data_IF_851457998629
#
_entry.id   IF_851457998629
#
_cell.length_a   1.000
_cell.length_b   1.000
_cell.length_c   1.000
_cell.angle_alpha   90.00
_cell.angle_beta   90.00
_cell.angle_gamma   90.00
#
_symmetry.space_group_name_H-M   'P 1'
#
loop_
_entity.id
_entity.type
_entity.pdbx_description
1 polymer ?
#
# COMPACT_ATOMS: atom_id res chain seq x y z
N UNK A 1 14.34 6.13 27.76
CA UNK A 1 12.96 4.99 28.31
C UNK A 1 13.07 3.84 27.32
N UNK A 2 13.19 2.67 28.50
CA UNK A 2 13.56 1.10 28.42
C UNK A 2 11.71 0.88 28.03
N UNK A 3 11.90 0.96 26.47
CA UNK A 3 11.14 0.36 26.15
C UNK A 3 11.12 -1.17 25.34
N UNK A 4 10.52 -2.37 26.09
CA UNK A 4 10.29 -3.76 26.00
C UNK A 4 9.30 -3.95 24.80
N UNK A 5 9.46 -4.94 23.65
CA UNK A 5 8.86 -5.56 22.84
C UNK A 5 9.25 -6.69 22.48
N UNK A 6 7.64 -7.47 23.07
CA UNK A 6 7.83 -8.71 23.67
C UNK A 6 7.13 -9.54 22.15
N UNK A 7 7.08 -10.79 22.01
CA UNK A 7 6.83 -11.66 20.92
C UNK A 7 5.82 -11.86 21.31
N UNK A 8 4.61 -12.20 20.32
CA UNK A 8 3.57 -12.60 20.13
C UNK A 8 2.53 -11.39 20.73
N UNK A 9 2.58 -10.19 20.85
CA UNK A 9 2.03 -9.48 20.60
C UNK A 9 1.51 -8.68 19.27
N UNK A 10 0.19 -8.50 19.25
CA UNK A 10 -0.39 -7.71 18.32
C UNK A 10 0.47 -6.27 18.07
N UNK A 11 1.06 -6.12 17.05
CA UNK A 11 1.53 -4.93 16.70
C UNK A 11 0.77 -3.92 15.98
N UNK A 12 0.58 -2.65 16.77
CA UNK A 12 0.47 -1.20 16.18
C UNK A 12 1.45 -1.46 14.66
N UNK A 13 0.58 -0.89 13.51
CA UNK A 13 1.44 -0.97 12.29
C UNK A 13 2.39 0.49 11.94
N UNK A 14 3.68 -0.01 12.95
CA UNK A 14 4.79 0.70 12.87
C UNK A 14 5.85 0.04 12.50
N UNK A 15 6.63 1.03 12.07
CA UNK A 15 8.36 0.66 11.89
C UNK A 15 9.23 1.65 12.49
N UNK A 16 10.40 1.55 13.27
CA UNK A 16 11.27 2.09 14.28
C UNK A 16 12.62 2.28 13.61
N UNK A 17 12.48 3.45 13.10
CA UNK A 17 14.10 3.22 13.12
C UNK A 17 14.71 3.52 14.24
N UNK A 18 16.37 3.05 14.30
CA UNK A 18 17.07 3.45 15.65
C UNK A 18 18.36 3.92 15.94
N UNK A 19 18.48 4.68 16.22
CA UNK A 19 19.96 6.06 16.84
C UNK A 19 20.22 5.10 18.46
N UNK A 20 21.07 4.34 18.51
CA UNK A 20 21.08 3.37 19.30
C UNK A 20 21.67 1.72 19.42
N UNK A 21 21.91 0.99 20.44
CA UNK A 21 22.01 -0.28 20.15
C UNK A 21 20.81 -1.24 20.96
N UNK A 22 20.23 -2.04 20.28
CA UNK A 22 19.52 -2.47 20.76
C UNK A 22 19.47 -4.11 20.53
N UNK A 23 19.37 -5.10 21.34
CA UNK A 23 19.06 -6.63 21.65
C UNK A 23 17.95 -7.38 21.51
N UNK A 24 18.00 -8.46 20.49
CA UNK A 24 17.24 -9.34 20.12
C UNK A 24 17.69 -10.01 21.10
N UNK A 25 16.41 -10.56 21.94
CA UNK A 25 16.79 -11.87 23.35
C UNK A 25 15.38 -12.86 22.98
N UNK A 26 15.63 -13.65 23.81
CA UNK A 26 15.04 -15.24 23.38
C UNK A 26 13.98 -15.03 24.69
N UNK A 27 13.25 -15.65 25.29
CA UNK A 27 12.09 -15.43 25.85
C UNK A 27 12.55 -15.68 27.39
N UNK A 28 13.83 -15.84 27.77
CA UNK A 28 14.54 -15.59 28.70
C UNK A 28 14.98 -14.14 29.04
N UNK A 29 14.92 -13.37 28.34
CA UNK A 29 15.47 -12.11 28.69
C UNK A 29 16.74 -12.26 28.85
N UNK A 30 17.90 -12.95 28.68
CA UNK A 30 18.72 -13.19 28.76
C UNK A 30 19.93 -13.44 27.59
N UNK A 31 19.32 -14.60 27.11
CA UNK A 31 20.21 -14.94 25.62
C UNK A 31 19.70 -14.04 24.47
N UNK A 32 20.95 -13.78 23.75
CA UNK A 32 21.18 -12.69 22.89
C UNK A 32 21.19 -13.30 21.59
N UNK A 33 20.30 -13.22 20.85
CA UNK A 33 20.23 -13.41 19.33
C UNK A 33 21.61 -12.34 18.23
N UNK A 34 20.86 -11.14 18.27
CA UNK A 34 21.66 -10.21 17.19
C UNK A 34 21.62 -8.72 18.20
N UNK A 35 22.62 -8.28 17.97
CA UNK A 35 22.61 -6.78 18.24
C UNK A 35 22.64 -5.76 17.33
N UNK A 36 21.44 -4.86 17.67
CA UNK A 36 21.35 -3.90 16.18
C UNK A 36 21.35 -2.82 16.71
N UNK A 37 22.52 -2.25 15.66
CA UNK A 37 23.64 -1.05 16.15
C UNK A 37 22.56 -0.04 14.96
N UNK A 38 23.31 1.36 14.94
CA UNK A 38 22.59 2.67 14.60
C UNK A 38 22.74 2.48 13.01
N UNK A 39 21.35 2.95 13.22
CA UNK A 39 20.80 3.04 11.52
C UNK A 39 20.12 1.72 11.06
N UNK A 40 19.88 0.83 11.94
CA UNK A 40 19.39 -0.46 11.60
C UNK A 40 17.84 0.08 12.21
N UNK A 41 17.03 -0.65 11.17
CA UNK A 41 15.35 -0.28 11.00
C UNK A 41 14.90 -1.83 11.64
N UNK A 42 13.34 -2.09 12.33
CA UNK A 42 12.86 -3.42 12.60
C UNK A 42 11.41 -2.97 12.74
N UNK A 43 10.73 -4.17 12.42
CA UNK A 43 9.64 -3.78 11.78
C UNK A 43 9.10 -4.35 10.42
N UNK A 44 9.88 -4.49 9.36
CA UNK A 44 9.56 -4.96 7.95
C UNK A 44 8.49 -5.74 7.76
N UNK A 45 8.37 -6.84 8.53
CA UNK A 45 8.12 -8.01 8.73
C UNK A 45 6.41 -8.04 9.01
N UNK A 46 6.68 -6.71 10.00
CA UNK A 46 5.01 -6.25 10.17
C UNK A 46 4.29 -5.64 9.30
N UNK A 47 4.79 -4.66 8.74
CA UNK A 47 4.47 -3.87 7.47
C UNK A 47 4.07 -4.44 6.20
N UNK A 48 5.47 -5.12 5.62
CA UNK A 48 5.15 -6.10 4.16
C UNK A 48 4.01 -7.12 4.76
N UNK A 49 3.04 -7.15 4.28
CA UNK A 49 1.71 -8.18 4.11
C UNK A 49 2.46 -9.31 4.01
N UNK A 50 3.48 -10.12 3.42
CA UNK A 50 3.73 -11.46 3.17
C UNK A 50 2.71 -12.80 3.21
N UNK A 51 2.07 -12.87 2.23
CA UNK A 51 0.93 -13.90 2.35
C UNK A 51 2.11 -15.27 2.54
N UNK A 52 1.62 -15.57 3.43
CA UNK A 52 2.21 -16.95 3.99
C UNK A 52 2.98 -17.49 4.73
N UNK A 53 3.19 -16.44 5.90
CA UNK A 53 4.02 -16.53 6.93
C UNK A 53 2.54 -17.16 7.92
N UNK A 54 3.43 -18.13 8.92
CA UNK A 54 2.32 -18.45 9.73
C UNK A 54 2.18 -17.70 10.88
N UNK A 55 2.63 -16.24 11.07
CA UNK A 55 2.63 -15.14 12.09
C UNK A 55 2.14 -14.61 11.61
N UNK A 56 1.67 -13.72 10.77
CA UNK A 56 0.91 -12.62 10.40
C UNK A 56 1.70 -11.47 10.53
N UNK A 57 0.61 -10.51 11.42
CA UNK A 57 1.21 -9.25 11.95
C UNK A 57 1.87 -9.45 13.72
N UNK A 58 2.05 -10.61 13.66
CA UNK A 58 2.34 -10.92 15.35
C UNK A 58 4.30 -11.08 15.36
N UNK A 59 4.71 -10.41 16.86
CA UNK A 59 5.76 -9.72 16.44
C UNK A 59 7.05 -10.84 16.85
N UNK A 60 7.57 -11.48 15.76
CA UNK A 60 8.27 -12.72 16.00
C UNK A 60 9.39 -12.67 17.38
N UNK A 61 10.03 -11.55 17.62
CA UNK A 61 11.04 -11.65 18.57
C UNK A 61 11.15 -11.07 19.69
N UNK A 62 11.54 -10.98 20.80
CA UNK A 62 11.73 -9.80 21.89
C UNK A 62 12.90 -8.93 21.70
N UNK A 63 12.74 -7.37 21.62
CA UNK A 63 13.87 -6.66 21.71
C UNK A 63 13.45 -5.83 22.82
N UNK A 64 14.89 -5.88 23.69
CA UNK A 64 15.27 -4.71 24.68
C UNK A 64 16.64 -3.90 24.39
N UNK A 65 16.39 -2.55 24.95
CA UNK A 65 17.30 -1.76 24.70
C UNK A 65 18.62 -2.33 25.91
N UNK A 66 19.94 -1.68 25.03
CA UNK A 66 21.35 -2.66 25.27
C UNK A 66 21.70 -0.85 26.55
N UNK A 67 21.50 0.25 26.17
CA UNK A 67 21.43 1.78 26.26
C UNK A 67 20.56 2.41 26.38
N UNK A 68 20.80 3.94 26.17
CA UNK A 68 19.80 4.80 25.60
C UNK A 68 19.47 4.45 24.33
N UNK A 69 18.41 5.19 23.78
CA UNK A 69 18.17 4.94 22.18
C UNK A 69 16.44 5.46 21.63
N UNK A 70 17.13 6.10 20.98
CA UNK A 70 16.34 7.19 20.13
C UNK A 70 15.23 6.13 19.14
N UNK A 71 13.81 6.41 18.91
CA UNK A 71 13.26 5.48 18.57
C UNK A 71 12.47 5.96 17.57
N UNK A 72 12.22 6.48 16.45
CA UNK A 72 11.42 7.17 15.67
C UNK A 72 10.49 6.03 15.13
N UNK A 73 9.49 6.30 14.90
CA UNK A 73 8.12 5.31 14.61
C UNK A 73 6.94 6.16 13.53
N UNK A 74 7.55 5.19 12.44
CA UNK A 74 6.50 6.00 11.46
C UNK A 74 5.56 4.92 11.34
N UNK A 75 4.66 5.34 10.89
CA UNK A 75 3.54 4.87 10.74
C UNK A 75 3.26 3.98 9.14
N UNK A 76 2.96 2.92 9.27
CA UNK A 76 2.39 1.62 7.83
C UNK A 76 2.41 2.92 6.60
N UNK A 77 0.96 3.99 6.52
CA UNK A 77 0.92 4.59 5.27
C UNK A 77 2.13 5.25 4.99
N UNK A 78 2.42 6.02 6.25
CA UNK A 78 3.70 7.05 5.49
C UNK A 78 4.91 6.30 4.71
N UNK A 79 5.47 5.11 5.59
CA UNK A 79 6.56 4.10 4.85
C UNK A 79 6.26 3.96 3.58
N UNK A 80 4.31 3.56 3.18
CA UNK A 80 4.45 2.72 1.78
C UNK A 80 4.12 4.01 0.91
N UNK A 81 3.64 5.27 1.19
CA UNK A 81 3.75 6.35 0.86
C UNK A 81 5.42 6.99 -0.02
N UNK A 82 6.55 6.86 1.44
CA UNK A 82 7.93 6.61 0.97
C UNK A 82 8.57 6.05 -0.11
N UNK A 83 7.64 4.36 0.19
CA UNK A 83 8.36 3.26 -0.94
C UNK A 83 7.31 3.41 -2.24
N UNK A 84 6.53 4.09 -2.73
CA UNK A 84 6.03 4.44 -4.30
C UNK A 84 7.39 5.38 -4.51
N UNK A 85 8.10 6.42 -3.96
CA UNK A 85 9.43 7.27 -4.73
C UNK A 85 10.75 6.63 -4.57
N UNK A 86 10.53 5.31 -4.20
CA UNK A 86 11.85 4.76 -4.07
C UNK A 86 11.45 2.76 -4.22
N UNK A 87 11.21 2.10 -5.63
CA UNK A 87 10.46 1.31 -6.05
C UNK A 87 11.70 0.08 -5.59
N UNK A 88 13.27 0.26 -5.73
CA UNK A 88 14.41 -0.39 -5.61
C UNK A 88 14.55 -0.61 -3.95
N UNK A 89 13.94 0.46 -3.43
CA UNK A 89 14.23 0.15 -2.00
C UNK A 89 12.90 -0.94 -1.34
N UNK A 90 12.01 -1.11 -1.98
CA UNK A 90 10.64 -1.92 -1.85
C UNK A 90 11.18 -3.13 -1.85
N UNK A 91 11.68 -3.60 -3.31
CA UNK A 91 12.10 -4.82 -3.25
C UNK A 91 13.20 -5.48 -2.54
N UNK A 92 13.98 -4.41 -2.16
CA UNK A 92 15.48 -5.30 -1.57
C UNK A 92 14.15 -5.14 0.30
N UNK A 93 13.69 -4.55 1.14
CA UNK A 93 12.54 -4.25 1.98
C UNK A 93 11.70 -5.88 2.34
N UNK A 94 11.62 -6.19 1.13
CA UNK A 94 10.13 -7.63 0.80
C UNK A 94 11.39 -9.05 0.74
N UNK A 95 12.33 -8.76 -0.21
CA UNK A 95 13.69 -9.85 -0.36
C UNK A 95 14.32 -10.01 1.46
N UNK A 96 14.39 -8.67 1.88
CA UNK A 96 15.24 -9.31 3.33
C UNK A 96 13.60 -9.79 3.64
N UNK A 97 12.58 -9.44 4.37
CA UNK A 97 11.64 -9.81 4.75
C UNK A 97 11.30 -11.08 4.56
N UNK A 98 11.54 -11.54 3.19
CA UNK A 98 10.89 -12.65 2.59
C UNK A 98 12.46 -13.81 3.46
N UNK A 99 13.62 -13.58 3.46
CA UNK A 99 14.82 -14.38 3.88
C UNK A 99 14.43 -14.34 5.31
N UNK A 100 14.75 -13.18 6.10
CA UNK A 100 14.36 -13.71 7.79
C UNK A 100 13.10 -14.71 7.93
N UNK A 101 11.84 -14.48 7.36
CA UNK A 101 10.95 -15.36 7.72
C UNK A 101 11.35 -16.61 7.25
N UNK A 102 12.00 -17.21 6.01
CA UNK A 102 13.16 -18.51 5.26
C UNK A 102 14.02 -18.81 6.56
N UNK A 103 14.67 -18.10 7.17
CA UNK A 103 15.65 -18.20 8.06
C UNK A 103 15.27 -19.07 9.52
N UNK A 104 13.78 -18.50 9.44
CA UNK A 104 13.20 -18.47 11.23
C UNK A 104 12.11 -19.67 10.71
N UNK A 105 12.09 -20.42 9.81
CA UNK A 105 11.05 -21.33 9.58
C UNK A 105 9.61 -21.43 9.73
N UNK A 106 9.74 -20.07 9.57
CA UNK A 106 7.64 -19.33 9.65
C UNK A 106 7.45 -19.77 8.35
N UNK A 107 7.85 -19.91 6.90
CA UNK A 107 7.25 -20.24 5.81
C UNK A 107 6.95 -21.57 5.44
N UNK A 108 5.81 -21.91 5.22
CA UNK A 108 5.35 -22.76 4.38
C UNK A 108 5.94 -22.90 2.92
N UNK A 109 6.73 -23.46 2.61
CA UNK A 109 7.17 -23.42 0.92
C UNK A 109 6.50 -23.41 0.14
N UNK A 110 5.24 -24.20 0.14
CA UNK A 110 3.75 -24.01 -0.68
C UNK A 110 3.28 -22.86 -0.58
N UNK A 111 3.40 -21.75 0.38
CA UNK A 111 2.64 -20.49 0.11
C UNK A 111 3.92 -19.69 -0.04
N UNK A 112 5.12 -19.65 0.06
CA UNK A 112 5.95 -18.57 -0.61
C UNK A 112 6.39 -18.45 -2.44
N UNK A 113 5.42 -19.70 -3.10
CA UNK A 113 5.56 -19.58 -4.28
C UNK A 113 4.37 -18.87 -4.83
N UNK A 114 3.98 -18.48 -4.17
CA UNK A 114 2.24 -17.60 -4.46
C UNK A 114 3.22 -16.17 -4.51
N UNK A 115 4.33 -15.56 -6.16
CA UNK A 115 3.95 -14.69 -6.71
C UNK A 115 3.24 -13.37 -6.49
N UNK A 116 3.50 -12.89 -6.35
CA UNK A 116 2.01 -11.60 -6.38
C UNK A 116 1.15 -12.11 -7.27
N UNK A 117 -0.29 -11.87 -7.06
CA UNK A 117 -1.00 -11.72 -7.96
C UNK A 117 -0.92 -10.38 -9.12
N UNK A 118 0.21 -10.91 -9.92
CA UNK A 118 0.13 -10.58 -11.32
C UNK A 118 -1.30 -9.93 -11.69
N UNK A 119 -2.63 -10.81 -11.43
CA UNK A 119 -3.71 -10.98 -11.77
C UNK A 119 -4.57 -9.33 -11.37
N UNK A 120 -4.09 -8.99 -10.05
CA UNK A 120 -4.51 -7.86 -9.77
C UNK A 120 -4.51 -6.25 -9.97
N UNK A 121 -2.91 -6.30 -10.33
CA UNK A 121 -2.11 -5.29 -11.16
C UNK A 121 -2.89 -5.17 -12.79
N UNK A 122 -2.98 -6.28 -13.28
CA UNK A 122 -3.87 -6.42 -14.86
C UNK A 122 -5.47 -6.53 -14.89
N UNK A 123 -5.95 -6.46 -13.51
CA UNK A 123 -7.43 -6.36 -13.96
C UNK A 123 -7.57 -4.61 -13.36
N UNK A 124 -6.34 -3.86 -12.73
CA UNK A 124 -6.83 -2.58 -12.72
C UNK A 124 -6.71 -1.82 -13.97
N UNK A 125 -5.40 -2.14 -14.43
CA UNK A 125 -5.10 -1.95 -16.13
C UNK A 125 -6.33 -1.73 -16.60
N UNK A 126 -6.62 -3.21 -16.86
CA UNK A 126 -8.11 -3.80 -17.37
C UNK A 126 -9.38 -2.52 -17.63
N UNK A 127 -9.32 -2.58 -15.89
CA UNK A 127 -10.80 -1.70 -15.79
C UNK A 127 -10.23 0.06 -16.18
N UNK A 128 -9.15 0.21 -15.84
CA UNK A 128 -8.64 1.73 -16.10
C UNK A 128 -9.13 1.81 -17.58
N UNK A 129 -8.92 1.09 -18.72
CA UNK A 129 -8.62 1.24 -19.76
C UNK A 129 -9.92 1.28 -20.42
N UNK A 130 -11.12 -0.01 -19.68
CA UNK A 130 -12.44 0.05 -19.78
C UNK A 130 -13.26 1.28 -19.48
N UNK A 131 -12.81 1.98 -18.29
CA UNK A 131 -13.24 3.34 -17.90
C UNK A 131 -12.95 4.54 -19.03
N UNK A 132 -11.87 4.58 -19.55
CA UNK A 132 -11.37 5.68 -20.48
C UNK A 132 -12.07 5.25 -22.00
N UNK A 133 -12.47 4.63 -21.90
CA UNK A 133 -13.20 4.13 -23.23
C UNK A 133 -14.49 4.32 -23.07
N UNK A 134 -14.87 4.16 -22.09
CA UNK A 134 -16.42 4.48 -21.47
C UNK A 134 -16.68 5.77 -21.20
N UNK A 135 -15.69 6.56 -20.60
CA UNK A 135 -15.83 8.30 -20.40
C UNK A 135 -15.61 8.51 -22.37
N UNK A 136 -14.54 7.99 -23.26
CA UNK A 136 -14.76 8.92 -24.48
C UNK A 136 -15.96 8.47 -24.81
N UNK A 137 -16.85 7.20 -25.09
CA UNK A 137 -18.20 7.38 -25.78
C UNK A 137 -19.09 8.18 -24.99
N UNK A 138 -18.99 8.49 -24.15
CA UNK A 138 -19.98 9.39 -23.29
C UNK A 138 -19.32 11.22 -23.85
N UNK A 139 -18.33 11.27 -23.84
CA UNK A 139 -18.31 12.89 -24.38
C UNK A 139 -18.73 12.49 -25.79
N UNK A 140 -18.93 11.94 -26.60
CA UNK A 140 -18.88 11.86 -28.16
C UNK A 140 -20.60 11.49 -28.12
N UNK A 141 -21.42 10.99 -27.24
CA UNK A 141 -22.83 10.92 -27.08
C UNK A 141 -23.15 12.24 -26.87
N UNK A 142 -22.95 12.76 -25.44
CA UNK A 142 -22.70 14.19 -24.95
C UNK A 142 -22.82 15.40 -26.04
N UNK A 143 -21.95 15.46 -26.93
CA UNK A 143 -21.27 16.08 -28.22
C UNK A 143 -22.70 16.23 -29.23
N UNK A 144 -23.14 15.31 -29.52
CA UNK A 144 -23.90 14.66 -30.58
C UNK A 144 -25.52 15.37 -29.94
N UNK A 145 -25.75 14.68 -28.96
CA UNK A 145 -27.01 15.05 -28.35
C UNK A 145 -27.26 16.69 -28.01
N UNK A 146 -25.76 17.34 -27.58
CA UNK A 146 -26.15 18.89 -27.61
C UNK A 146 -26.11 19.33 -29.32
N UNK A 147 -25.40 18.75 -30.06
CA UNK A 147 -25.54 19.26 -31.46
C UNK A 147 -27.29 18.89 -32.12
N UNK A 148 -27.72 17.98 -31.52
CA UNK A 148 -29.24 17.57 -32.08
C UNK A 148 -29.78 18.62 -31.39
N UNK A 149 -29.98 19.04 -29.94
CA UNK A 149 -30.43 19.59 -29.43
C UNK A 149 -30.37 21.37 -29.72
N UNK A 150 -29.49 22.08 -30.32
CA UNK A 150 -28.96 22.75 -31.03
C UNK A 150 -30.00 22.96 -32.43
N UNK A 151 -29.97 22.49 -33.39
CA UNK A 151 -30.58 22.24 -34.58
C UNK A 151 -32.55 22.09 -33.96
N UNK A 152 -32.47 21.61 -32.68
CA UNK A 152 -34.27 21.19 -32.62
C UNK A 152 -34.77 22.51 -32.10
N UNK A 153 -33.57 22.92 -30.79
CA UNK A 153 -33.70 24.51 -30.33
C UNK A 153 -34.35 25.74 -31.88
N UNK A 154 -32.97 25.75 -33.08
CA UNK A 154 -33.57 26.52 -34.02
C UNK A 154 -34.47 26.97 -35.01
N UNK A 155 -34.97 25.31 -34.73
CA UNK A 155 -36.28 25.14 -35.71
C UNK A 155 -37.23 25.31 -34.45
N UNK A 156 -37.56 25.40 -33.61
CA UNK A 156 -38.66 26.21 -32.51
C UNK A 156 -38.39 27.53 -32.79
N UNK A 157 -37.33 28.01 -32.46
CA UNK A 157 -37.12 29.29 -32.83
C UNK A 157 -37.19 30.16 -33.78
N UNK A 158 -37.73 29.20 -34.90
CA UNK A 158 -38.00 29.76 -36.53
C UNK A 158 -39.14 29.39 -36.60
N UNK A 159 -40.43 28.78 -35.57
CA UNK A 159 -41.17 28.43 -36.06
C UNK A 159 -41.82 29.51 -35.15
N UNK A 160 -41.30 29.82 -34.00
CA UNK A 160 -41.98 31.22 -32.86
C UNK A 160 -42.48 32.07 -33.50
N UNK A 161 -41.02 32.88 -34.28
CA UNK A 161 -41.10 33.90 -35.05
C UNK A 161 -42.04 33.85 -36.19
N UNK A 162 -42.58 33.16 -37.17
CA UNK A 162 -43.39 32.73 -37.56
C UNK A 162 -44.45 32.91 -37.23
N UNK A 163 -45.16 32.30 -36.71
CA UNK A 163 -46.70 32.25 -35.71
C UNK A 163 -46.71 33.46 -35.38
N UNK A 164 -45.36 34.25 -34.38
CA UNK A 164 -45.97 35.84 -34.26
C UNK A 164 -46.09 36.89 -35.20
N UNK A 165 -45.21 36.42 -36.52
CA UNK A 165 -45.80 36.45 -37.90
C UNK A 165 -47.65 36.76 -38.49
N UNK A 166 -47.83 35.47 -38.47
CA UNK A 166 -49.27 35.09 -38.83
C UNK A 166 -50.30 35.94 -37.69
N UNK A 167 -50.04 36.00 -36.77
CA UNK A 167 -50.74 36.77 -35.56
C UNK A 167 -50.94 38.43 -35.47
N UNK A 168 -50.45 39.19 -36.22
CA UNK A 168 -50.03 40.26 -36.34
C UNK A 168 -50.72 40.71 -38.08
#
# INVERSE_FOLDING_TARGET
MEKTSNAGQHRHRCSCFLEGRLAVVADDGVTQFVVLGDGNYFGEISILNIKGSKSGNRRTANIRSIGYSDLYCLSKDDLMEALIEYPDAKKMLEEKGRQILVKDGLIDEEAANVEEPRDTTEQLDNLESGLEATKTRLASFLAETFAAHAVLKQRITRLEIMMKLVEE
#
